data_IF_599703322642
#
_entry.id   IF_599703322642
#
_cell.length_a   1.000
_cell.length_b   1.000
_cell.length_c   1.000
_cell.angle_alpha   90.00
_cell.angle_beta   90.00
_cell.angle_gamma   90.00
#
_symmetry.space_group_name_H-M   'P 1'
#
loop_
_entity.id
_entity.type
_entity.pdbx_description
1 polymer ?
#
# COMPACT_ATOMS: atom_id res chain seq x y z
N UNK A 1 -28.19 -31.10 -6.81
CA UNK A 1 -27.18 -30.39 -6.87
C UNK A 1 -27.46 -29.55 -6.34
N UNK A 2 -26.98 -29.10 -4.90
CA UNK A 2 -27.20 -27.85 -4.09
C UNK A 2 -26.92 -26.63 -5.07
N UNK A 3 -27.58 -25.67 -4.79
CA UNK A 3 -27.41 -23.97 -5.56
C UNK A 3 -26.19 -23.51 -5.02
N UNK A 4 -25.17 -23.26 -6.09
CA UNK A 4 -24.21 -22.65 -5.72
C UNK A 4 -24.10 -21.69 -4.86
N UNK A 5 -23.79 -21.73 -3.29
CA UNK A 5 -23.67 -20.27 -2.80
C UNK A 5 -23.30 -18.93 -3.22
N UNK A 6 -24.12 -17.91 -3.48
CA UNK A 6 -23.25 -16.97 -4.12
C UNK A 6 -22.19 -16.51 -3.38
N UNK A 7 -21.25 -16.44 -4.08
CA UNK A 7 -19.76 -15.61 -3.94
C UNK A 7 -20.35 -14.21 -3.10
N UNK A 8 -19.39 -14.33 -1.96
CA UNK A 8 -19.77 -13.09 -1.33
C UNK A 8 -18.31 -12.53 -0.80
N UNK A 9 -17.75 -11.58 -1.26
CA UNK A 9 -16.25 -10.87 -0.51
C UNK A 9 -16.94 -9.57 0.54
N UNK A 10 -15.77 -9.71 1.26
CA UNK A 10 -15.75 -8.59 1.90
C UNK A 10 -14.38 -7.39 1.58
N UNK A 11 -14.21 -6.05 1.43
CA UNK A 11 -13.11 -5.67 1.35
C UNK A 11 -13.38 -4.53 2.77
N UNK A 12 -12.02 -4.85 3.73
CA UNK A 12 -11.85 -4.27 4.63
C UNK A 12 -10.68 -3.13 4.79
N UNK A 13 -11.23 -1.94 4.95
CA UNK A 13 -10.20 -1.03 4.50
C UNK A 13 -10.20 -0.07 6.02
N UNK A 14 -8.77 0.24 6.99
CA UNK A 14 -8.73 1.19 8.29
C UNK A 14 -9.14 2.29 7.85
N UNK A 15 -9.45 3.28 8.28
CA UNK A 15 -10.42 4.94 8.16
C UNK A 15 -8.82 5.79 8.81
N UNK A 16 -7.67 6.28 7.72
CA UNK A 16 -6.53 7.05 8.36
C UNK A 16 -5.46 5.86 9.21
N UNK A 17 -5.29 4.84 8.31
CA UNK A 17 -4.64 3.76 9.73
C UNK A 17 -3.45 4.05 10.73
N UNK A 18 -2.81 5.15 10.12
CA UNK A 18 -1.23 5.24 10.79
C UNK A 18 -1.94 6.39 11.31
N UNK A 19 -2.74 7.26 11.49
CA UNK A 19 -3.07 8.37 12.48
C UNK A 19 -4.23 8.01 12.89
N UNK A 20 -4.78 6.94 12.76
CA UNK A 20 -5.81 6.11 13.90
C UNK A 20 -5.43 5.23 15.07
N UNK A 21 -4.21 4.79 14.79
CA UNK A 21 -3.40 3.90 15.45
C UNK A 21 -2.70 4.69 16.57
N UNK A 22 -1.92 5.75 15.78
CA UNK A 22 -1.08 6.68 16.51
C UNK A 22 -1.99 7.54 17.29
N UNK A 23 -3.27 7.85 17.62
CA UNK A 23 -4.27 8.46 18.23
C UNK A 23 -4.62 7.62 19.51
N UNK A 24 -4.63 6.61 19.39
CA UNK A 24 -4.86 5.29 19.91
C UNK A 24 -3.84 4.96 21.27
N UNK A 25 -2.71 4.76 20.62
CA UNK A 25 -1.55 4.54 21.14
C UNK A 25 -1.13 6.15 22.45
N UNK A 26 -0.98 7.01 21.64
CA UNK A 26 -1.24 8.60 22.83
C UNK A 26 -2.15 8.45 23.64
N UNK A 27 -3.67 8.18 23.08
CA UNK A 27 -4.68 8.12 24.42
C UNK A 27 -4.38 7.11 25.11
N UNK A 28 -3.81 6.09 25.21
CA UNK A 28 -3.56 4.82 25.75
C UNK A 28 -2.18 5.36 27.02
N UNK A 29 -1.08 6.02 26.35
CA UNK A 29 -0.29 6.75 27.03
C UNK A 29 -0.84 7.74 28.47
N UNK A 30 -1.79 8.07 28.17
CA UNK A 30 -2.32 9.27 28.93
C UNK A 30 -2.59 10.84 28.10
N UNK A 31 -2.44 10.59 27.04
CA UNK A 31 -2.27 12.11 26.46
C UNK A 31 -3.82 12.23 26.61
N UNK A 32 -4.64 13.43 26.51
CA UNK A 32 -5.99 13.97 26.36
C UNK A 32 -6.35 14.24 25.03
N UNK A 33 -5.57 14.49 23.87
CA UNK A 33 -6.09 15.18 22.98
C UNK A 33 -6.09 14.33 21.78
N UNK A 34 -7.35 13.74 21.44
CA UNK A 34 -7.40 12.59 19.91
C UNK A 34 -6.78 13.34 19.00
N UNK A 35 -6.19 12.80 18.33
CA UNK A 35 -5.32 13.44 16.76
C UNK A 35 -5.88 13.38 15.68
N UNK A 36 -7.58 12.56 15.75
CA UNK A 36 -8.40 12.51 14.68
C UNK A 36 -9.46 13.86 14.75
N UNK A 37 -9.62 14.38 16.22
CA UNK A 37 -10.73 15.25 16.00
C UNK A 37 -9.76 16.64 15.61
N UNK A 38 -8.49 16.75 15.29
CA UNK A 38 -7.61 18.30 15.40
C UNK A 38 -6.87 18.06 13.84
N UNK A 39 -6.33 18.68 13.40
CA UNK A 39 -5.43 18.47 12.09
C UNK A 39 -4.35 18.29 12.69
N UNK A 40 -4.22 17.23 12.63
CA UNK A 40 -2.89 16.28 12.51
C UNK A 40 -2.70 15.58 11.65
N UNK A 41 -1.46 15.09 11.73
CA UNK A 41 -0.46 14.10 10.79
C UNK A 41 0.35 13.63 10.68
N UNK A 42 0.62 11.55 10.85
CA UNK A 42 1.65 11.20 11.38
C UNK A 42 2.67 11.47 9.98
N UNK A 43 4.03 11.74 9.90
CA UNK A 43 4.95 12.31 9.49
C UNK A 43 6.28 11.68 9.71
N UNK A 44 7.13 12.08 9.01
CA UNK A 44 8.59 11.29 9.53
C UNK A 44 9.75 12.52 9.79
N UNK A 45 10.45 12.77 10.35
CA UNK A 45 11.93 13.53 10.78
C UNK A 45 12.52 14.45 9.11
N UNK A 46 11.75 15.97 9.64
CA UNK A 46 12.47 16.89 8.59
C UNK A 46 13.83 17.14 8.74
N UNK A 47 14.11 16.86 9.86
CA UNK A 47 15.88 17.26 10.40
C UNK A 47 16.29 16.24 8.87
N UNK A 48 15.88 14.86 9.27
CA UNK A 48 16.77 13.58 8.87
C UNK A 48 16.24 13.73 7.11
N UNK A 49 15.78 14.74 6.44
CA UNK A 49 15.10 14.78 4.67
C UNK A 49 13.60 13.19 4.73
N UNK A 50 13.31 13.03 5.78
CA UNK A 50 12.48 11.93 5.94
C UNK A 50 10.77 12.85 5.96
N UNK A 51 11.19 13.93 6.32
CA UNK A 51 9.62 14.91 6.17
C UNK A 51 8.40 14.60 5.21
N UNK A 52 8.14 13.43 5.53
CA UNK A 52 6.08 13.65 4.62
C UNK A 52 5.27 13.27 5.19
N UNK A 53 4.50 13.33 4.72
CA UNK A 53 2.89 12.78 5.63
C UNK A 53 2.64 11.47 5.01
N UNK A 54 2.45 10.62 6.45
CA UNK A 54 2.29 9.47 6.06
C UNK A 54 1.04 8.99 5.88
N UNK A 55 0.51 9.81 6.73
CA UNK A 55 -1.38 9.81 6.90
C UNK A 55 -1.96 10.94 7.72
N UNK A 56 -3.04 11.36 7.61
CA UNK A 56 -3.98 12.72 7.72
C UNK A 56 -5.14 12.42 8.58
N UNK A 57 -5.21 13.09 9.67
CA UNK A 57 -6.69 13.60 10.17
C UNK A 57 -7.35 13.65 9.14
N UNK A 58 -9.10 13.56 9.31
CA UNK A 58 -10.40 14.56 8.19
C UNK A 58 -9.98 15.82 8.95
N UNK A 59 -9.77 16.59 9.89
CA UNK A 59 -9.49 17.56 10.01
C UNK A 59 -8.85 17.96 8.85
N UNK A 60 -7.18 18.03 9.22
CA UNK A 60 -6.65 18.08 8.21
C UNK A 60 -6.64 18.11 6.66
N UNK A 61 -7.24 17.37 6.23
CA UNK A 61 -8.01 17.09 4.92
C UNK A 61 -8.70 17.85 4.40
N UNK A 62 -9.50 18.43 5.34
CA UNK A 62 -9.99 19.65 5.04
C UNK A 62 -9.36 20.88 4.88
N UNK A 63 -8.01 21.38 4.91
CA UNK A 63 -7.07 22.28 4.35
C UNK A 63 -6.25 22.25 3.54
N UNK A 64 -6.79 20.83 2.87
CA UNK A 64 -6.11 20.35 1.27
C UNK A 64 -4.58 19.75 1.73
N UNK A 65 -4.48 19.39 3.01
CA UNK A 65 -3.38 18.28 3.11
C UNK A 65 -3.35 16.97 2.31
N UNK A 66 -1.93 16.48 1.56
CA UNK A 66 -2.20 15.21 1.15
C UNK A 66 -1.26 14.31 1.64
N UNK A 67 -1.36 13.21 1.75
CA UNK A 67 -0.63 11.77 1.79
C UNK A 67 0.61 11.89 0.87
N UNK A 68 2.14 12.08 1.28
CA UNK A 68 3.01 11.74 0.33
C UNK A 68 3.59 13.20 -0.19
N UNK A 69 2.66 14.55 0.46
CA UNK A 69 3.67 15.75 0.22
C UNK A 69 4.45 15.89 1.56
N UNK A 70 5.42 17.32 1.27
CA UNK A 70 6.52 17.59 2.38
C UNK A 70 5.50 17.95 3.38
N UNK A 71 5.94 17.52 4.84
CA UNK A 71 5.84 18.42 5.80
C UNK A 71 6.04 20.47 6.04
N UNK A 72 6.67 20.73 4.82
CA UNK A 72 7.07 22.22 5.15
C UNK A 72 5.58 22.04 4.05
N UNK A 73 5.31 21.78 3.02
CA UNK A 73 4.07 22.26 2.15
C UNK A 73 2.68 21.98 2.69
N UNK A 74 2.78 20.74 3.96
CA UNK A 74 2.23 20.29 4.52
C UNK A 74 1.12 21.56 5.82
N UNK A 75 2.44 22.60 6.34
CA UNK A 75 2.50 23.17 7.52
C UNK A 75 1.98 24.86 7.18
N UNK A 76 2.50 24.62 5.62
CA UNK A 76 2.06 26.52 4.67
C UNK A 76 0.83 26.45 4.65
N UNK A 77 0.23 25.09 4.46
CA UNK A 77 -1.25 25.13 4.29
C UNK A 77 -2.48 25.28 6.11
N UNK A 78 -1.14 24.74 6.74
CA UNK A 78 -1.77 25.03 7.70
C UNK A 78 -0.70 25.03 9.24
N UNK A 79 -0.47 26.19 9.81
CA UNK A 79 0.68 26.22 10.36
C UNK A 79 1.25 25.64 11.61
N UNK A 80 -0.14 25.47 12.46
CA UNK A 80 -0.36 24.83 13.66
C UNK A 80 -0.68 23.32 13.34
N UNK A 81 0.02 22.76 12.13
CA UNK A 81 0.06 21.56 11.97
C UNK A 81 0.43 20.28 13.01
N UNK A 82 0.06 19.77 13.64
CA UNK A 82 0.27 18.56 14.91
C UNK A 82 0.87 17.59 14.02
N UNK A 83 2.32 16.96 14.45
CA UNK A 83 2.92 16.42 13.53
C UNK A 83 3.39 15.11 14.25
N UNK A 84 3.07 13.84 14.44
CA UNK A 84 3.29 12.98 15.29
C UNK A 84 4.60 12.04 14.45
N UNK A 85 5.41 11.20 15.06
CA UNK A 85 6.21 10.35 14.58
C UNK A 85 5.56 9.22 14.46
N UNK A 86 6.08 8.32 13.28
CA UNK A 86 5.41 6.59 13.28
C UNK A 86 6.12 5.88 13.93
N UNK A 87 5.16 5.07 14.29
CA UNK A 87 5.72 3.71 14.93
C UNK A 87 4.73 2.47 14.53
N UNK A 88 5.91 2.20 13.18
CA UNK A 88 5.48 0.85 12.48
C UNK A 88 5.62 -0.23 13.43
N UNK A 89 6.19 -0.78 14.14
CA UNK A 89 5.77 -1.55 15.79
C UNK A 89 4.80 -1.97 15.73
N UNK A 90 4.11 -0.88 16.51
CA UNK A 90 2.75 -0.58 16.90
C UNK A 90 1.36 -0.90 15.85
N UNK A 91 1.80 -0.14 14.48
CA UNK A 91 0.91 -0.96 13.43
C UNK A 91 1.06 -1.89 12.98
N UNK A 92 1.85 -2.14 12.95
CA UNK A 92 1.80 -4.25 12.77
C UNK A 92 1.06 -4.68 13.67
N UNK A 93 1.18 -4.51 15.22
CA UNK A 93 0.50 -4.84 16.13
C UNK A 93 -0.63 -4.49 16.14
N UNK A 94 -1.43 -3.39 15.57
CA UNK A 94 -3.12 -3.26 15.27
C UNK A 94 -3.08 -4.04 14.10
N UNK A 95 -2.65 -4.00 13.29
CA UNK A 95 -3.04 -5.07 11.97
C UNK A 95 -2.98 -6.65 12.37
N UNK A 96 -1.88 -7.17 12.86
CA UNK A 96 -2.11 -8.31 13.26
C UNK A 96 -3.13 -8.57 14.22
N UNK A 97 -3.58 -7.82 15.10
CA UNK A 97 -4.91 -7.69 16.64
C UNK A 97 -6.49 -8.12 15.15
N UNK A 98 -6.29 -6.74 14.10
CA UNK A 98 -7.34 -7.05 13.03
C UNK A 98 -7.63 -7.91 12.35
N UNK A 99 -6.54 -8.72 12.01
CA UNK A 99 -6.57 -9.68 10.75
C UNK A 99 -7.02 -10.74 11.93
N UNK A 100 -6.57 -10.85 13.13
CA UNK A 100 -7.24 -12.24 14.39
C UNK A 100 -8.56 -12.14 14.74
N UNK A 101 -9.20 -10.79 14.19
CA UNK A 101 -10.50 -10.64 14.60
C UNK A 101 -11.39 -11.52 12.95
N UNK A 102 -10.77 -11.34 12.26
CA UNK A 102 -11.11 -11.62 10.84
C UNK A 102 -10.69 -12.99 11.23
N UNK A 103 -10.34 -13.72 11.40
CA UNK A 103 -10.15 -15.43 11.43
C UNK A 103 -11.13 -15.64 12.24
N UNK A 104 -11.88 -15.32 13.06
CA UNK A 104 -13.22 -15.64 13.68
C UNK A 104 -14.49 -15.40 12.91
N UNK A 105 -14.44 -14.99 11.53
CA UNK A 105 -15.69 -15.45 10.91
C UNK A 105 -15.30 -16.19 9.51
N UNK A 106 -14.24 -16.34 9.12
CA UNK A 106 -13.65 -16.29 7.76
C UNK A 106 -11.86 -17.35 8.39
N UNK A 107 -11.61 -18.53 7.67
CA UNK A 107 -10.43 -18.73 7.60
C UNK A 107 -10.08 -17.96 5.93
N UNK A 108 -11.01 -17.93 5.39
CA UNK A 108 -10.32 -17.22 3.71
C UNK A 108 -10.18 -16.22 3.65
N UNK A 109 -8.68 -15.69 4.48
CA UNK A 109 -8.47 -13.93 4.40
C UNK A 109 -7.06 -13.87 3.74
N UNK A 110 -7.14 -12.82 2.90
CA UNK A 110 -6.37 -12.16 2.02
C UNK A 110 -5.84 -11.01 2.73
N UNK A 111 -4.85 -10.66 3.22
CA UNK A 111 -4.08 -9.25 3.61
C UNK A 111 -3.43 -8.91 2.70
N UNK A 112 -4.34 -7.83 2.11
CA UNK A 112 -3.45 -7.40 1.24
C UNK A 112 -2.62 -6.01 1.11
N UNK A 113 -2.79 -5.08 2.18
CA UNK A 113 -2.00 -4.27 2.83
C UNK A 113 -1.89 -4.64 4.26
N UNK A 114 -1.16 -3.46 5.48
CA UNK A 114 -0.92 -3.58 6.36
C UNK A 114 -2.89 -3.16 7.13
N UNK A 115 -3.07 -2.23 6.42
CA UNK A 115 -4.80 -1.65 6.97
C UNK A 115 -5.53 -2.14 5.76
N UNK A 116 -5.66 -3.14 4.91
CA UNK A 116 -6.57 -3.71 4.32
C UNK A 116 -6.29 -5.35 4.31
N UNK A 117 -7.48 -6.01 3.80
CA UNK A 117 -8.19 -7.17 4.03
C UNK A 117 -9.18 -7.88 3.29
N UNK A 118 -8.77 -8.79 2.26
CA UNK A 118 -10.24 -9.45 1.58
C UNK A 118 -10.79 -10.69 2.34
N UNK A 119 -12.04 -10.75 3.17
CA UNK A 119 -12.36 -11.67 3.27
C UNK A 119 -13.06 -12.58 2.27
N UNK A 120 -13.29 -14.09 2.41
CA UNK A 120 -14.49 -14.60 1.58
C UNK A 120 -15.29 -14.91 2.61
N UNK A 121 -16.78 -14.49 2.63
CA UNK A 121 -18.07 -14.84 3.76
C UNK A 121 -18.47 -15.81 3.15
N UNK A 122 -18.61 -16.10 1.54
CA UNK A 122 -19.28 -17.10 0.88
C UNK A 122 -19.62 -18.55 1.86
N UNK A 123 -20.77 -18.79 1.80
CA UNK A 123 -21.55 -19.47 2.79
C UNK A 123 -21.65 -19.24 4.24
N UNK A 124 -21.25 -18.00 4.77
CA UNK A 124 -20.74 -17.97 6.27
C UNK A 124 -22.52 -17.23 6.85
N UNK A 125 -23.93 -17.08 6.03
CA UNK A 125 -24.80 -16.67 6.71
C UNK A 125 -25.48 -17.28 7.58
N UNK A 126 -25.07 -18.85 7.43
CA UNK A 126 -25.80 -19.41 8.31
C UNK A 126 -25.53 -19.21 10.35
N UNK A 127 -23.92 -18.88 10.38
CA UNK A 127 -23.61 -18.51 11.35
C UNK A 127 -23.39 -17.18 12.06
N UNK A 128 -23.07 -16.26 11.00
CA UNK A 128 -23.47 -14.23 10.92
C UNK A 128 -23.97 -14.08 10.45
N UNK A 129 -25.47 -14.34 10.32
CA UNK A 129 -26.49 -13.54 9.73
C UNK A 129 -26.34 -13.26 8.06
N UNK A 130 -26.77 -12.62 7.38
CA UNK A 130 -26.96 -12.41 5.98
C UNK A 130 -25.63 -11.16 6.51
N UNK A 131 -25.25 -11.03 5.07
CA UNK A 131 -23.74 -10.05 4.78
C UNK A 131 -23.64 -8.59 5.05
N UNK A 132 -24.76 -7.78 5.52
CA UNK A 132 -24.57 -6.61 6.03
C UNK A 132 -24.70 -6.89 7.40
N UNK A 133 -25.35 -7.54 8.21
CA UNK A 133 -25.00 -8.24 9.47
C UNK A 133 -23.77 -8.31 9.98
N UNK A 134 -23.09 -9.46 9.22
CA UNK A 134 -22.13 -9.91 9.54
C UNK A 134 -20.93 -8.68 9.57
N UNK A 135 -20.97 -7.56 8.31
CA UNK A 135 -20.23 -6.57 8.35
C UNK A 135 -20.39 -6.01 9.46
N UNK A 136 -21.59 -5.62 9.70
CA UNK A 136 -21.85 -4.35 10.80
C UNK A 136 -21.33 -5.10 11.94
N UNK A 137 -21.20 -6.31 12.47
CA UNK A 137 -20.65 -6.71 13.79
C UNK A 137 -18.98 -6.76 13.71
N UNK A 138 -19.13 -7.19 12.60
CA UNK A 138 -17.02 -7.03 12.44
C UNK A 138 -16.80 -5.24 12.59
N UNK A 139 -17.05 -4.79 12.06
CA UNK A 139 -16.97 -3.33 11.74
C UNK A 139 -16.84 -2.49 13.50
N UNK A 140 -18.04 -2.81 14.13
CA UNK A 140 -18.45 -2.66 15.66
C UNK A 140 -18.07 -3.37 16.84
N UNK A 141 -17.08 -4.75 15.85
CA UNK A 141 -16.08 -5.39 17.24
C UNK A 141 -14.59 -4.27 17.30
N UNK A 142 -14.47 -4.39 15.64
CA UNK A 142 -13.13 -3.47 15.54
C UNK A 142 -13.03 -2.35 16.27
N UNK A 143 -13.92 -1.50 16.69
CA UNK A 143 -14.36 -0.56 16.92
C UNK A 143 -14.27 -0.49 18.43
N UNK A 144 -14.85 -1.46 19.19
CA UNK A 144 -15.22 -1.35 20.31
C UNK A 144 -13.88 -2.29 21.31
N UNK A 145 -13.15 -3.27 20.64
CA UNK A 145 -12.04 -4.25 20.82
C UNK A 145 -10.63 -3.49 20.52
N UNK A 146 -10.48 -2.75 19.21
CA UNK A 146 -9.09 -1.83 18.51
C UNK A 146 -9.51 -0.55 18.59
N UNK A 147 -10.74 0.16 18.83
CA UNK A 147 -10.70 1.64 19.45
C UNK A 147 -10.21 2.03 17.42
N UNK A 148 -10.10 1.76 16.69
CA UNK A 148 -10.55 2.46 15.54
C UNK A 148 -11.74 2.10 14.56
N UNK A 149 -11.70 2.68 13.17
CA UNK A 149 -12.83 2.54 12.60
C UNK A 149 -12.56 2.01 11.11
N UNK A 150 -13.33 0.95 10.62
CA UNK A 150 -12.98 0.31 9.26
C UNK A 150 -14.07 0.76 8.34
N UNK A 151 -13.64 1.07 6.75
CA UNK A 151 -14.78 0.38 5.73
C UNK A 151 -15.11 -0.83 5.54
N UNK A 152 -15.98 -0.82 5.01
CA UNK A 152 -16.29 -2.64 4.30
C UNK A 152 -17.39 -2.24 3.48
N UNK A 153 -16.58 -3.06 2.82
CA UNK A 153 -17.46 -3.62 0.76
C UNK A 153 -17.70 -4.35 0.97
N UNK A 154 -18.92 -4.95 0.23
CA UNK A 154 -19.52 -6.11 0.10
C UNK A 154 -19.64 -6.45 -1.07
N UNK A 155 -19.89 -7.53 -1.77
CA UNK A 155 -19.57 -7.71 -3.16
C UNK A 155 -19.57 -9.22 -4.11
N UNK A 156 -19.66 -9.47 -4.97
CA UNK A 156 -19.70 -10.62 -5.36
C UNK A 156 -18.37 -11.20 -5.64
N UNK A 157 -17.32 -10.25 -5.92
CA UNK A 157 -16.14 -10.13 -5.96
C UNK A 157 -15.02 -9.24 -5.57
N UNK A 158 -13.53 -9.63 -5.11
CA UNK A 158 -12.90 -8.58 -4.33
C UNK A 158 -13.06 -7.04 -5.17
N UNK A 159 -12.80 -6.73 -6.51
CA UNK A 159 -12.57 -6.04 -7.47
C UNK A 159 -13.68 -4.85 -6.71
N UNK A 160 -14.56 -5.29 -7.17
CA UNK A 160 -15.91 -4.87 -6.73
C UNK A 160 -16.31 -4.87 -5.21
N UNK A 161 -15.58 -5.68 -4.35
CA UNK A 161 -15.82 -5.28 -2.88
C UNK A 161 -14.79 -3.83 -2.21
N UNK A 162 -13.26 -4.34 -3.08
CA UNK A 162 -12.66 -2.81 -3.06
C UNK A 162 -13.21 -1.68 -3.45
N UNK A 163 -13.72 -1.63 -4.44
CA UNK A 163 -14.56 -0.17 -4.84
C UNK A 163 -15.45 0.34 -4.18
N UNK A 164 -16.48 -0.52 -3.65
CA UNK A 164 -17.49 -0.36 -2.84
C UNK A 164 -17.17 0.54 -1.42
N UNK A 165 -15.93 -0.30 -0.83
CA UNK A 165 -15.15 0.31 0.50
C UNK A 165 -14.63 1.78 -0.04
N UNK A 166 -14.46 2.63 -1.07
CA UNK A 166 -13.76 3.08 -0.95
C UNK A 166 -15.24 4.44 -1.69
N UNK A 167 -16.47 4.44 -1.73
CA UNK A 167 -17.38 5.40 -2.41
C UNK A 167 -17.61 6.37 -1.22
N UNK A 168 -17.71 5.62 0.08
CA UNK A 168 -17.82 7.33 1.27
C UNK A 168 -17.17 6.69 2.55
N UNK A 169 -16.07 7.48 3.42
CA UNK A 169 -15.36 7.40 3.92
C UNK A 169 -16.06 8.45 5.06
N UNK A 170 -15.47 8.47 6.58
CA UNK A 170 -15.22 7.28 7.26
C UNK A 170 -16.04 6.34 7.97
N UNK A 171 -16.30 5.57 7.81
CA UNK A 171 -17.13 4.08 8.95
C UNK A 171 -18.30 3.94 8.24
N UNK A 172 -18.29 3.22 7.46
CA UNK A 172 -19.22 3.15 6.06
C UNK A 172 -19.14 1.26 5.86
N UNK A 173 -20.23 0.58 5.26
CA UNK A 173 -20.65 -0.44 5.01
C UNK A 173 -21.44 0.18 3.34
N UNK A 174 -20.84 -0.44 2.43
CA UNK A 174 -21.40 -0.40 1.12
C UNK A 174 -21.54 -1.94 0.53
N UNK A 175 -22.62 -1.46 -0.41
CA UNK A 175 -22.98 -2.82 -1.23
C UNK A 175 -22.97 -2.52 -2.60
N UNK A 176 -22.03 -3.67 -3.71
CA UNK A 176 -22.18 -3.34 -5.08
C UNK A 176 -22.07 -4.22 -5.28
N UNK A 177 -23.05 -4.75 -6.51
CA UNK A 177 -23.62 -5.81 -6.83
C UNK A 177 -23.15 -5.82 -8.45
N UNK A 178 -23.19 -6.95 -9.15
CA UNK A 178 -22.69 -6.63 -10.67
C UNK A 178 -23.89 -5.94 -11.82
N UNK A 179 -25.19 -5.77 -11.23
CA UNK A 179 -26.24 -4.67 -11.68
C UNK A 179 -25.84 -3.48 -11.16
N UNK A 180 -25.17 -3.39 -10.38
CA UNK A 180 -25.31 -1.61 -9.81
C UNK A 180 -24.10 -1.07 -10.24
N UNK A 181 -23.40 -1.92 -11.15
CA UNK A 181 -21.73 -1.33 -11.86
C UNK A 181 -22.14 -0.13 -12.93
N UNK A 182 -23.35 -0.42 -13.90
CA UNK A 182 -23.94 0.76 -14.48
C UNK A 182 -23.92 1.99 -13.85
N UNK A 183 -24.72 2.07 -12.65
CA UNK A 183 -25.41 3.04 -11.93
C UNK A 183 -24.37 3.63 -10.86
N UNK A 184 -23.71 2.67 -10.55
CA UNK A 184 -22.54 3.26 -8.86
C UNK A 184 -21.57 3.54 -9.63
N UNK A 185 -20.70 2.97 -10.56
CA UNK A 185 -19.24 2.42 -10.90
C UNK A 185 -19.16 3.34 -11.83
N UNK A 186 -20.30 3.35 -12.94
CA UNK A 186 -18.99 4.25 -14.58
C UNK A 186 -19.55 5.77 -14.53
N UNK A 187 -20.58 6.63 -13.39
CA UNK A 187 -20.55 8.21 -13.37
C UNK A 187 -18.98 8.52 -12.89
N UNK A 188 -18.44 7.39 -12.25
CA UNK A 188 -17.69 7.82 -11.53
C UNK A 188 -16.10 8.16 -12.76
N UNK A 189 -14.85 9.17 -12.19
CA UNK A 189 -14.16 9.35 -12.81
C UNK A 189 -13.13 7.94 -12.82
N UNK A 190 -12.63 7.73 -14.02
CA UNK A 190 -11.87 6.52 -14.70
C UNK A 190 -10.58 6.57 -13.83
N UNK A 191 -9.95 7.80 -12.99
CA UNK A 191 -9.26 7.39 -11.82
C UNK A 191 -9.31 6.49 -10.80
N UNK A 192 -10.73 6.57 -10.68
CA UNK A 192 -11.14 6.07 -9.17
C UNK A 192 -11.26 4.59 -9.28
N UNK A 193 -10.88 4.09 -10.30
CA UNK A 193 -10.79 2.40 -10.75
C UNK A 193 -9.70 2.16 -10.33
N UNK A 194 -9.95 0.81 -9.26
CA UNK A 194 -8.64 0.40 -9.22
C UNK A 194 -7.28 -0.14 -9.81
N UNK A 195 -6.14 0.44 -9.62
CA UNK A 195 -5.35 -0.45 -10.59
C UNK A 195 -4.82 0.36 -11.92
N UNK A 196 -5.65 1.71 -11.88
CA UNK A 196 -5.83 2.81 -12.71
C UNK A 196 -5.00 4.35 -12.09
N UNK A 197 -3.25 4.22 -12.25
CA UNK A 197 -2.61 5.02 -11.90
C UNK A 197 -2.60 6.20 -12.49
N UNK A 198 -2.26 7.58 -11.90
CA UNK A 198 -2.17 8.75 -12.59
C UNK A 198 -1.68 8.73 -14.36
N UNK A 199 -0.09 8.15 -14.37
CA UNK A 199 -0.03 8.06 -16.16
C UNK A 199 -1.12 7.68 -16.87
N UNK A 200 -1.83 6.29 -16.53
CA UNK A 200 -2.72 5.83 -17.18
C UNK A 200 -4.10 6.13 -17.57
N UNK A 201 -4.22 7.57 -15.94
CA UNK A 201 -5.25 8.51 -16.54
C UNK A 201 -4.54 9.22 -17.44
N UNK A 202 -3.52 9.73 -17.34
CA UNK A 202 -3.25 10.83 -18.28
C UNK A 202 -3.50 10.75 -19.69
N UNK A 203 -3.18 9.34 -20.23
CA UNK A 203 -3.44 8.59 -21.44
C UNK A 203 -4.97 7.89 -21.91
N UNK A 204 -5.55 7.80 -20.81
CA UNK A 204 -7.27 7.86 -20.77
C UNK A 204 -7.67 8.80 -21.36
N UNK A 205 -7.54 9.94 -20.96
CA UNK A 205 -7.93 10.84 -20.87
C UNK A 205 -7.16 12.25 -22.81
N UNK A 206 -5.85 11.46 -23.06
CA UNK A 206 -5.70 11.61 -24.31
C UNK A 206 -6.28 11.18 -25.53
N UNK A 207 -7.39 9.56 -25.27
CA UNK A 207 -7.88 9.32 -26.00
C UNK A 207 -9.62 9.19 -25.51
N UNK A 208 -10.15 10.12 -25.15
CA UNK A 208 -10.97 10.86 -24.63
C UNK A 208 -11.58 9.86 -24.03
N UNK A 209 -10.96 9.01 -22.79
CA UNK A 209 -11.87 8.20 -21.89
C UNK A 209 -11.91 8.89 -20.24
N UNK A 210 -12.76 9.42 -19.61
CA UNK A 210 -12.49 10.46 -18.80
C UNK A 210 -13.46 9.73 -17.73
N UNK A 211 -14.56 8.69 -17.70
CA UNK A 211 -15.36 8.00 -16.63
C UNK A 211 -14.85 6.63 -16.75
N UNK A 212 -15.28 5.82 -15.37
CA UNK A 212 -14.75 4.46 -15.74
C UNK A 212 -16.25 3.85 -16.86
N UNK A 213 -17.47 4.14 -17.13
CA UNK A 213 -18.42 3.92 -17.84
C UNK A 213 -17.94 4.25 -19.66
N UNK A 214 -16.72 5.39 -19.52
CA UNK A 214 -16.26 5.35 -20.69
C UNK A 214 -15.66 3.98 -21.01
N UNK A 215 -14.45 4.14 -20.37
CA UNK A 215 -13.32 2.99 -20.06
C UNK A 215 -14.18 1.30 -20.78
N UNK A 216 -15.37 1.20 -19.65
CA UNK A 216 -16.19 0.07 -19.98
C UNK A 216 -16.66 0.00 -21.59
N UNK A 217 -16.97 1.19 -22.31
CA UNK A 217 -16.98 0.92 -23.14
C UNK A 217 -16.79 1.04 -24.77
N UNK A 218 -15.43 1.23 -23.91
CA UNK A 218 -14.12 1.57 -24.91
C UNK A 218 -13.65 0.47 -26.01
N UNK A 219 -13.56 0.98 -27.01
CA UNK A 219 -12.69 -0.45 -27.84
C UNK A 219 -11.84 -0.74 -27.94
N UNK A 220 -12.15 -2.35 -27.78
CA UNK A 220 -10.47 -3.23 -26.84
C UNK A 220 -9.48 -3.14 -27.92
N UNK A 221 -9.46 -2.48 -29.37
CA UNK A 221 -8.41 -2.82 -30.12
C UNK A 221 -7.07 -1.47 -29.69
N UNK A 222 -8.36 -0.38 -29.35
CA UNK A 222 -7.45 0.63 -29.23
C UNK A 222 -6.98 0.81 -27.86
N UNK A 223 -7.22 0.45 -27.00
CA UNK A 223 -7.44 -0.03 -25.51
C UNK A 223 -6.25 -1.06 -24.95
N UNK A 224 -5.97 -1.80 -26.55
CA UNK A 224 -4.83 -2.59 -26.29
C UNK A 224 -3.55 -2.02 -27.26
N UNK A 225 -3.91 -1.70 -28.35
CA UNK A 225 -2.80 -0.15 -28.73
C UNK A 225 -2.10 0.64 -27.52
N UNK A 226 -2.99 1.47 -26.71
CA UNK A 226 -2.38 2.34 -25.90
C UNK A 226 -1.81 1.65 -24.36
N UNK A 227 -2.59 0.82 -24.11
CA UNK A 227 -2.18 -0.02 -22.96
C UNK A 227 -1.41 -1.34 -23.10
N UNK A 228 -1.19 -2.05 -24.00
CA UNK A 228 -1.34 -3.84 -24.41
C UNK A 228 -2.41 -3.96 -23.42
N UNK A 229 -1.53 -5.39 -23.25
CA UNK A 229 -1.80 -6.52 -22.49
C UNK A 229 -2.94 -5.85 -21.08
N UNK A 230 -2.62 -4.22 -20.46
CA UNK A 230 -3.23 -3.91 -19.40
C UNK A 230 -4.99 -3.30 -20.19
N UNK A 231 -4.60 -3.05 -21.52
CA UNK A 231 -6.05 -2.38 -21.72
C UNK A 231 -7.33 -3.55 -21.52
N UNK A 232 -7.03 -4.53 -21.88
CA UNK A 232 -8.35 -5.80 -21.75
C UNK A 232 -8.57 -5.66 -20.17
N UNK A 233 -7.33 -5.61 -18.88
CA UNK A 233 -7.70 -5.70 -17.88
C UNK A 233 -9.03 -4.74 -17.20
N UNK A 234 -8.32 -3.54 -17.47
CA UNK A 234 -9.16 -2.01 -17.34
C UNK A 234 -10.31 -2.22 -17.67
N UNK A 235 -10.49 -2.37 -19.15
CA UNK A 235 -12.38 -3.07 -19.43
C UNK A 235 -12.95 -3.92 -18.73
N UNK A 236 -12.11 -4.92 -18.21
CA UNK A 236 -13.09 -5.88 -17.34
C UNK A 236 -13.31 -5.46 -16.38
N UNK A 237 -12.35 -4.66 -15.42
CA UNK A 237 -12.51 -4.08 -14.22
C UNK A 237 -13.35 -3.02 -14.50
N UNK A 238 -13.52 -1.73 -15.08
CA UNK A 238 -14.88 -1.39 -15.24
C UNK A 238 -16.16 -1.35 -15.98
N UNK A 239 -15.95 -3.22 -16.06
CA UNK A 239 -16.87 -4.05 -16.45
C UNK A 239 -17.81 -4.78 -14.82
N UNK A 240 -16.53 -4.48 -13.65
CA UNK A 240 -16.96 -5.32 -12.62
C UNK A 240 -16.54 -6.87 -12.90
N UNK A 241 -15.86 -6.93 -13.88
CA UNK A 241 -14.87 -8.69 -13.84
C UNK A 241 -13.58 -8.63 -13.61
N UNK A 242 -13.53 -9.47 -12.71
CA UNK A 242 -11.69 -9.82 -11.85
C UNK A 242 -11.77 -11.30 -12.66
N UNK A 243 -10.40 -10.61 -13.55
CA UNK A 243 -10.11 -11.82 -14.05
C UNK A 243 -8.89 -12.65 -13.22
N UNK A 244 -8.53 -12.46 -11.52
CA UNK A 244 -7.68 -12.81 -10.80
C UNK A 244 -8.40 -13.53 -9.66
N UNK A 245 -8.57 -15.06 -9.48
CA UNK A 245 -8.28 -15.57 -8.70
C UNK A 245 -8.23 -15.28 -7.13
N UNK A 246 -8.39 -15.19 -5.68
CA UNK A 246 -8.06 -15.20 -4.85
C UNK A 246 -6.73 -15.83 -4.47
N UNK A 247 -5.75 -15.76 -4.30
CA UNK A 247 -4.92 -16.27 -3.85
C UNK A 247 -4.30 -16.78 -2.67
N UNK A 248 -4.49 -18.21 -2.34
CA UNK A 248 -4.36 -18.30 -1.16
C UNK A 248 -2.62 -18.66 -1.13
N UNK A 249 -1.72 -18.76 -1.53
CA UNK A 249 -0.47 -18.68 -1.54
C UNK A 249 0.01 -18.32 -1.11
N UNK A 250 1.04 -18.17 0.28
CA UNK A 250 1.65 -16.99 0.51
C UNK A 250 2.53 -16.49 -0.61
N UNK A 251 2.38 -15.39 -0.82
CA UNK A 251 3.29 -14.31 -1.46
C UNK A 251 4.74 -14.59 -1.21
N UNK A 252 5.43 -15.16 -1.90
CA UNK A 252 6.39 -15.87 -1.72
C UNK A 252 7.37 -14.69 -2.23
N UNK A 253 7.90 -14.05 -1.42
CA UNK A 253 8.94 -12.29 -1.72
C UNK A 253 10.09 -12.89 -2.23
N UNK A 254 10.04 -12.21 -3.50
CA UNK A 254 10.75 -12.70 -4.49
C UNK A 254 12.54 -11.52 -4.32
N UNK A 255 11.96 -10.57 -3.39
CA UNK A 255 13.42 -9.94 -3.20
C UNK A 255 13.13 -9.28 -2.05
N UNK A 256 14.90 -9.02 -1.20
CA UNK A 256 14.91 -8.32 -0.55
C UNK A 256 15.76 -6.95 -0.53
N UNK A 257 14.86 -5.90 -0.33
CA UNK A 257 14.77 -4.56 -0.94
C UNK A 257 15.24 -3.57 1.00
N UNK A 258 16.46 -2.83 1.14
CA UNK A 258 16.34 -1.48 2.11
C UNK A 258 16.73 -0.12 0.91
N UNK A 259 16.27 1.00 1.58
CA UNK A 259 16.67 1.96 0.99
C UNK A 259 16.67 3.64 2.15
N UNK A 260 17.27 3.71 1.57
CA UNK A 260 18.18 5.24 2.63
C UNK A 260 17.88 6.45 1.98
N UNK A 261 17.44 7.67 2.13
CA UNK A 261 17.69 8.72 2.24
C UNK A 261 18.44 9.60 3.06
N UNK A 262 19.28 10.27 2.84
CA UNK A 262 20.78 10.64 3.70
C UNK A 262 20.57 11.59 4.17
N UNK A 263 20.79 11.89 5.22
CA UNK A 263 20.52 13.74 6.10
C UNK A 263 21.21 14.55 4.97
N UNK A 264 22.39 14.89 4.61
CA UNK A 264 23.02 15.12 3.62
C UNK A 264 23.74 14.39 2.44
N UNK A 265 23.71 15.27 1.85
CA UNK A 265 24.65 14.75 0.06
C UNK A 265 25.34 14.38 0.01
N UNK A 266 25.57 13.25 -0.41
CA UNK A 266 27.22 12.54 -0.66
C UNK A 266 28.06 12.98 -1.74
N UNK A 267 29.13 12.97 -1.17
CA UNK A 267 30.03 13.63 -2.84
C UNK A 267 30.82 12.98 -3.27
N UNK A 268 30.94 11.82 -2.18
CA UNK A 268 32.17 10.58 -2.59
C UNK A 268 31.88 9.00 -2.13
N UNK A 269 32.50 8.18 -3.13
CA UNK A 269 31.71 6.84 -2.77
C UNK A 269 31.81 6.62 -0.98
N UNK A 270 33.09 6.72 -0.73
CA UNK A 270 33.57 6.29 0.76
C UNK A 270 32.74 6.76 2.03
N UNK A 271 32.00 8.05 1.42
CA UNK A 271 31.28 8.61 2.33
C UNK A 271 29.86 8.04 2.65
N UNK A 272 29.46 6.84 1.72
CA UNK A 272 28.48 6.08 1.66
C UNK A 272 28.78 4.38 2.40
N UNK A 273 29.61 4.00 2.41
CA UNK A 273 30.36 2.70 2.63
C UNK A 273 29.47 2.53 4.07
N UNK A 274 29.59 3.57 5.02
CA UNK A 274 29.33 2.96 6.25
C UNK A 274 26.99 2.97 6.49
N UNK A 275 26.59 3.44 5.40
CA UNK A 275 25.09 3.74 5.00
C UNK A 275 24.78 2.04 4.32
N UNK A 276 25.94 1.81 3.02
CA UNK A 276 25.50 0.33 2.35
C UNK A 276 25.83 -0.47 3.75
N UNK A 277 26.55 -0.36 4.46
CA UNK A 277 26.75 -1.64 5.18
C UNK A 277 25.68 -1.86 6.10
N UNK A 278 24.55 -0.78 6.53
CA UNK A 278 23.81 -1.32 7.12
C UNK A 278 22.43 -1.71 6.30
N UNK A 279 22.41 -1.11 5.45
CA UNK A 279 21.46 -1.58 4.70
C UNK A 279 21.86 -3.14 3.86
N UNK A 280 22.99 -3.47 3.84
CA UNK A 280 23.31 -5.57 3.17
C UNK A 280 22.94 -6.10 4.14
N UNK A 281 22.90 -5.52 5.83
CA UNK A 281 23.39 -6.28 7.22
C UNK A 281 21.74 -6.43 7.11
N UNK A 282 20.72 -5.01 6.86
CA UNK A 282 19.20 -5.38 7.65
C UNK A 282 18.54 -6.12 6.06
N UNK A 283 19.14 -6.65 5.26
CA UNK A 283 18.96 -7.24 4.03
C UNK A 283 19.27 -8.75 4.35
N UNK A 284 20.82 -8.94 4.61
CA UNK A 284 21.16 -10.01 4.94
C UNK A 284 20.79 -10.95 5.60
N UNK A 285 20.08 -10.04 7.17
CA UNK A 285 19.40 -10.11 8.46
C UNK A 285 17.92 -10.61 7.94
N UNK A 286 17.58 -10.48 7.42
CA UNK A 286 16.06 -10.15 6.54
C UNK A 286 15.84 -11.77 6.22
N UNK A 287 16.88 -12.09 4.97
CA UNK A 287 17.06 -13.42 4.06
C UNK A 287 17.74 -14.41 5.28
N UNK A 288 18.24 -14.50 6.09
CA UNK A 288 18.53 -15.65 7.33
C UNK A 288 17.02 -15.39 7.82
N UNK A 289 16.45 -14.70 8.41
CA UNK A 289 15.14 -14.95 9.40
C UNK A 289 13.77 -15.18 8.52
N UNK A 290 14.48 -15.28 6.90
CA UNK A 290 13.59 -16.19 6.54
C UNK A 290 13.83 -17.80 6.32
N UNK A 291 15.18 -17.62 6.29
CA UNK A 291 16.02 -19.05 5.55
C UNK A 291 15.98 -18.78 4.22
N UNK A 292 16.71 -17.76 3.63
CA UNK A 292 16.59 -17.75 1.91
C UNK A 292 18.40 -16.98 1.64
N UNK A 293 18.17 -17.03 0.67
CA UNK A 293 19.40 -16.69 0.20
C UNK A 293 19.02 -16.08 -0.98
N UNK A 294 20.23 -14.71 -1.64
CA UNK A 294 20.39 -14.26 -2.45
C UNK A 294 20.99 -14.34 -3.98
N UNK A 295 20.61 -14.49 -5.06
CA UNK A 295 21.69 -14.73 -6.29
C UNK A 295 21.76 -13.49 -6.96
N UNK A 296 20.88 -12.33 -7.17
CA UNK A 296 21.10 -11.54 -8.20
C UNK A 296 21.21 -10.34 -6.58
N UNK A 297 22.19 -9.21 -6.74
CA UNK A 297 22.59 -8.20 -5.85
C UNK A 297 22.19 -6.91 -6.79
N UNK A 298 21.40 -6.11 -6.58
CA UNK A 298 20.98 -4.54 -7.29
C UNK A 298 21.26 -3.58 -6.35
N UNK A 299 21.87 -2.65 -6.91
CA UNK A 299 21.95 -1.53 -6.28
C UNK A 299 21.62 -0.60 -7.31
N UNK A 300 20.55 0.62 -6.49
CA UNK A 300 20.31 1.73 -6.80
C UNK A 300 20.77 3.10 -5.93
N UNK A 301 21.33 3.85 -7.28
CA UNK A 301 21.50 5.23 -6.65
C UNK A 301 20.70 6.60 -7.41
N UNK A 302 20.22 7.51 -6.61
CA UNK A 302 19.77 8.69 -6.87
C UNK A 302 20.71 9.39 -6.65
N UNK A 303 20.50 10.59 -7.43
CA UNK A 303 21.02 12.23 -7.53
C UNK A 303 20.50 13.42 -6.72
N UNK A 304 21.02 14.22 -6.53
CA UNK A 304 20.29 15.37 -6.30
C UNK A 304 19.60 15.99 -6.84
N UNK A 305 19.01 15.78 -8.46
CA UNK A 305 18.20 15.52 -9.53
C UNK A 305 17.34 14.80 -9.22
N UNK A 306 17.42 13.79 -8.80
CA UNK A 306 16.66 12.85 -8.57
C UNK A 306 16.39 11.88 -10.33
N UNK A 307 18.01 12.14 -10.56
CA UNK A 307 17.79 10.94 -11.61
C UNK A 307 18.54 9.42 -10.69
N UNK A 308 18.26 8.30 -11.43
CA UNK A 308 18.01 7.24 -11.18
C UNK A 308 19.24 6.62 -11.54
N UNK A 309 20.23 5.86 -11.47
CA UNK A 309 20.80 4.76 -11.59
C UNK A 309 21.00 3.39 -11.10
N UNK A 310 21.06 2.44 -11.40
CA UNK A 310 20.52 1.24 -10.75
C UNK A 310 21.53 0.28 -11.75
N UNK A 311 22.47 -0.64 -11.42
CA UNK A 311 23.31 -2.19 -11.29
C UNK A 311 23.29 -3.47 -11.03
N UNK A 312 23.51 -3.99 -11.11
CA UNK A 312 23.22 -5.48 -10.55
C UNK A 312 24.45 -6.82 -10.91
N UNK A 313 24.37 -7.46 -10.21
CA UNK A 313 25.24 -8.94 -10.68
C UNK A 313 24.38 -9.63 -9.86
N UNK A 314 24.79 -10.96 -10.92
CA UNK A 314 24.15 -12.25 -10.58
C UNK A 314 25.48 -12.89 -10.12
N UNK A 315 25.39 -13.49 -8.48
CA UNK A 315 26.63 -14.09 -7.69
C UNK A 315 26.39 -15.84 -8.44
N UNK A 316 27.96 -16.31 -8.57
CA UNK A 316 27.73 -17.57 -8.83
C UNK A 316 27.33 -18.67 -7.97
N UNK A 317 27.00 -18.27 -6.57
CA UNK A 317 26.61 -19.22 -5.33
C UNK A 317 25.33 -18.03 -4.86
N UNK A 318 24.48 -18.50 -4.66
CA UNK A 318 23.52 -17.96 -3.39
C UNK A 318 24.18 -17.95 -2.01
N UNK A 319 23.64 -16.37 -1.68
CA UNK A 319 24.11 -15.93 -0.43
C UNK A 319 23.20 -15.19 0.74
N UNK A 320 23.14 -15.25 2.12
CA UNK A 320 23.16 -14.48 2.95
C UNK A 320 23.79 -13.48 3.63
N UNK A 321 25.18 -14.00 3.66
CA UNK A 321 25.94 -13.38 3.91
C UNK A 321 25.84 -11.92 3.69
N UNK A 322 26.56 -11.33 5.13
CA UNK A 322 26.32 -9.40 5.39
C UNK A 322 27.77 -9.22 4.27
N UNK A 323 28.59 -9.72 4.84
CA UNK A 323 29.70 -9.76 3.81
C UNK A 323 29.96 -9.85 2.00
N UNK A 324 29.28 -10.68 2.01
CA UNK A 324 29.78 -11.27 0.17
C UNK A 324 28.81 -9.66 0.19
N UNK A 325 27.50 -9.59 0.51
CA UNK A 325 26.43 -8.97 0.16
C UNK A 325 26.88 -7.17 -0.20
N UNK A 326 27.74 -6.89 0.92
CA UNK A 326 28.11 -5.69 0.99
C UNK A 326 29.58 -5.56 0.16
N UNK A 327 30.43 -6.37 -0.02
CA UNK A 327 31.70 -6.10 -0.82
C UNK A 327 31.12 -6.21 -2.16
N UNK A 328 29.97 -6.79 -3.13
CA UNK A 328 29.39 -6.88 -4.05
C UNK A 328 28.73 -5.39 -4.37
N UNK A 329 27.37 -5.16 -3.42
CA UNK A 329 27.05 -4.15 -3.44
C UNK A 329 27.95 -2.58 -3.70
N UNK A 330 29.12 -2.62 -2.68
CA UNK A 330 30.01 -1.56 -2.77
C UNK A 330 30.93 -1.67 -4.29
N UNK A 331 31.11 -2.43 -4.71
CA UNK A 331 31.67 -2.65 -6.32
C UNK A 331 30.49 -1.92 -6.99
N UNK A 332 29.49 -2.54 -7.05
CA UNK A 332 28.32 -1.70 -8.26
C UNK A 332 28.43 -0.36 -7.61
N UNK A 333 28.07 -0.06 -6.38
CA UNK A 333 27.88 1.21 -6.27
C UNK A 333 29.24 2.15 -6.83
N UNK A 334 30.33 1.86 -6.40
CA UNK A 334 31.43 2.71 -7.30
C UNK A 334 31.80 2.68 -8.81
N UNK A 335 31.14 1.54 -9.05
CA UNK A 335 31.01 1.71 -10.45
C UNK A 335 30.21 2.29 -11.39
N UNK A 336 29.23 2.97 -10.70
CA UNK A 336 28.09 3.89 -10.91
C UNK A 336 27.88 5.03 -10.16
N UNK A 337 28.85 5.25 -9.57
CA UNK A 337 28.81 6.83 -8.67
C UNK A 337 28.96 8.31 -9.48
N UNK A 338 27.70 8.79 -9.67
CA UNK A 338 27.69 9.84 -10.28
C UNK A 338 28.25 10.84 -10.09
N UNK A 339 28.36 11.75 -11.31
CA UNK A 339 29.23 13.01 -11.00
C UNK A 339 28.92 13.78 -10.01
N UNK A 340 27.67 14.07 -9.57
CA UNK A 340 26.76 14.99 -9.03
C UNK A 340 26.48 14.13 -7.09
N UNK A 341 26.35 14.93 -5.81
CA UNK A 341 26.16 14.24 -5.29
C UNK A 341 24.70 13.50 -5.24
N UNK A 342 24.89 12.22 -4.33
CA UNK A 342 23.97 11.46 -4.21
C UNK A 342 23.41 11.45 -3.46
N UNK A 343 21.58 11.57 -3.77
CA UNK A 343 20.52 11.39 -1.94
C UNK A 343 20.33 10.27 -1.44
N UNK A 344 20.05 9.40 -2.48
CA UNK A 344 19.27 8.14 -1.94
C UNK A 344 19.91 6.92 -2.41
N UNK A 345 19.87 5.91 -1.50
CA UNK A 345 20.31 4.79 -1.43
C UNK A 345 19.15 3.65 -1.17
N UNK A 346 19.46 2.58 -2.32
CA UNK A 346 18.92 1.34 -2.26
C UNK A 346 19.87 0.12 -2.27
N UNK A 347 19.47 -0.91 -1.62
CA UNK A 347 20.05 -1.83 -2.18
C UNK A 347 19.38 -3.42 -2.14
N UNK A 348 18.98 -4.00 -2.88
CA UNK A 348 18.21 -4.96 -3.17
C UNK A 348 18.65 -6.37 -3.44
N UNK A 349 18.55 -7.42 -2.51
CA UNK A 349 18.70 -8.99 -2.84
C UNK A 349 17.52 -9.85 -3.66
N UNK A 350 17.46 -10.19 -4.68
CA UNK A 350 16.43 -10.95 -5.23
C UNK A 350 17.37 -12.71 -4.92
N UNK A 351 15.76 -13.17 -4.58
CA UNK A 351 15.98 -14.87 -4.50
C UNK A 351 15.50 -15.20 -6.25
N UNK A 352 16.30 -15.90 -6.65
CA UNK A 352 15.67 -16.80 -7.94
C UNK A 352 15.40 -18.39 -7.09
N UNK A 353 14.29 -18.84 -7.35
CA UNK A 353 13.26 -20.06 -7.13
C UNK A 353 13.37 -20.20 -8.07
#
# INVERSE_FOLDING_TARGET
MLPKAKTVYFHVDVNSAFLSWTAIQHLANGETLDLRTVPAVVGGDEEKRHGVVLAKSIPAKRYGIQTGESLFMARSKYPNLIVAAPDFDWYVKNSKAMIRIFGDYTPDIEQYSIDEAFLNMTGSEGLFGPPLQAAQTIKDRIHRELGFTVNIGIAPNRLLAKMASDFEKPDKIHVLTQDMVPQKLWPLPVGNLFGVGPKSVKRMHEIGIYTIGDLANADADILRGVFGVRGQVFRDYANGIESEPMTRSEVKDNSYGNSVTTPQDLKRPVEADATMLALCESVAGRLRMDGKTARVITVQLVDNAFRRSSHQVTLNSPTNSTDVIYHTARELMRQMWPDRPCLLYTSDAADEA
#
